data_IF_068944008761
#
_entry.id   IF_068944008761
#
_cell.length_a   1.000
_cell.length_b   1.000
_cell.length_c   1.000
_cell.angle_alpha   90.00
_cell.angle_beta   90.00
_cell.angle_gamma   90.00
#
_symmetry.space_group_name_H-M   'P 1'
#
loop_
_entity.id
_entity.type
_entity.pdbx_description
1 polymer ?
#
# COMPACT_ATOMS: atom_id res chain seq x y z
N UNK A 1 38.97 -4.24 -7.60
CA UNK A 1 37.81 -4.55 -7.62
C UNK A 1 37.47 -4.14 -8.89
N UNK A 2 36.89 -5.32 -9.75
CA UNK A 2 36.15 -5.52 -10.86
C UNK A 2 35.17 -3.73 -11.30
N UNK A 3 35.17 -3.25 -12.15
CA UNK A 3 34.34 -2.00 -12.40
C UNK A 3 32.94 -2.96 -12.30
N UNK A 4 31.94 -2.09 -11.79
CA UNK A 4 30.61 -2.89 -12.04
C UNK A 4 30.16 -3.05 -13.06
N UNK A 5 29.58 -4.16 -13.55
CA UNK A 5 29.10 -3.85 -15.15
C UNK A 5 28.03 -2.49 -15.69
N UNK A 6 28.20 -1.93 -16.21
CA UNK A 6 27.35 -0.89 -16.82
C UNK A 6 26.04 -2.00 -17.22
N UNK A 7 24.85 -1.81 -16.25
CA UNK A 7 23.36 -2.68 -17.00
C UNK A 7 23.37 -1.88 -17.87
N UNK A 8 22.96 -2.46 -19.49
CA UNK A 8 22.75 -1.69 -20.47
C UNK A 8 20.98 -1.65 -20.66
N UNK A 9 20.49 -0.18 -20.46
CA UNK A 9 19.24 -0.40 -20.44
C UNK A 9 18.58 -0.03 -22.37
N UNK A 10 19.42 -0.44 -23.16
CA UNK A 10 19.02 -0.02 -24.32
C UNK A 10 18.20 -0.98 -25.12
N UNK A 11 19.18 -2.36 -24.52
CA UNK A 11 18.22 -3.81 -24.57
C UNK A 11 17.63 -4.58 -24.01
N UNK A 12 17.22 -4.20 -22.86
CA UNK A 12 16.60 -5.08 -21.76
C UNK A 12 15.24 -4.52 -21.76
N UNK A 13 14.99 -5.58 -21.48
CA UNK A 13 12.90 -5.68 -21.47
C UNK A 13 13.07 -4.89 -20.35
N UNK A 14 11.61 -4.60 -19.89
CA UNK A 14 10.85 -4.01 -19.16
C UNK A 14 11.24 -4.59 -17.02
N UNK A 15 11.07 -6.34 -17.43
CA UNK A 15 11.20 -6.99 -16.77
C UNK A 15 12.67 -7.33 -16.01
N UNK A 16 13.56 -7.23 -16.85
CA UNK A 16 14.93 -7.12 -16.50
C UNK A 16 15.32 -6.20 -16.01
N UNK A 17 14.88 -4.90 -16.97
CA UNK A 17 15.45 -3.71 -15.73
C UNK A 17 14.88 -3.79 -13.73
N UNK A 18 13.56 -3.96 -14.09
CA UNK A 18 13.02 -4.12 -12.75
C UNK A 18 13.92 -5.10 -12.03
N UNK A 19 14.16 -6.17 -12.49
CA UNK A 19 15.18 -6.99 -11.92
C UNK A 19 16.12 -6.91 -11.39
N UNK A 20 16.99 -6.02 -12.27
CA UNK A 20 18.14 -5.37 -12.17
C UNK A 20 18.47 -4.21 -11.24
N UNK A 21 17.53 -3.74 -11.08
CA UNK A 21 16.65 -2.41 -10.14
C UNK A 21 17.11 -3.15 -8.59
N UNK A 22 16.11 -4.42 -8.42
CA UNK A 22 15.52 -5.19 -7.22
C UNK A 22 16.83 -5.91 -6.53
N UNK A 23 17.21 -6.21 -7.76
CA UNK A 23 18.70 -6.92 -7.19
C UNK A 23 20.37 -6.11 -6.70
N UNK A 24 19.72 -4.97 -7.17
CA UNK A 24 20.81 -4.14 -6.23
C UNK A 24 22.10 -4.28 -7.86
N UNK A 25 21.73 -4.62 -9.01
CA UNK A 25 22.93 -4.65 -10.40
C UNK A 25 23.01 -3.17 -11.06
N UNK A 26 21.92 -2.51 -11.16
CA UNK A 26 21.85 -0.82 -11.11
C UNK A 26 20.80 -0.26 -10.25
N UNK A 27 20.34 0.69 -10.68
CA UNK A 27 19.27 1.24 -9.48
C UNK A 27 18.57 2.60 -10.77
N UNK A 28 17.26 3.15 -9.70
CA UNK A 28 16.38 4.15 -10.57
C UNK A 28 17.03 5.15 -11.14
N UNK A 29 17.98 5.56 -10.13
CA UNK A 29 18.78 6.83 -10.67
C UNK A 29 19.40 6.63 -12.06
N UNK A 30 20.16 5.69 -12.05
CA UNK A 30 21.06 5.20 -13.80
C UNK A 30 19.97 4.78 -14.71
N UNK A 31 18.67 4.38 -14.42
CA UNK A 31 17.87 4.43 -15.34
C UNK A 31 16.63 5.91 -15.61
N UNK A 32 17.07 7.08 -14.72
CA UNK A 32 16.94 8.12 -15.21
C UNK A 32 17.91 8.91 -15.61
N UNK A 33 19.19 8.89 -15.77
CA UNK A 33 20.12 9.17 -16.29
C UNK A 33 20.54 8.95 -18.09
N UNK A 34 19.92 7.23 -17.72
CA UNK A 34 20.06 6.67 -19.20
C UNK A 34 19.13 7.60 -20.10
N UNK A 35 18.01 7.79 -19.81
CA UNK A 35 16.68 8.24 -20.35
C UNK A 35 16.95 10.01 -20.92
N UNK A 36 17.28 10.83 -19.44
CA UNK A 36 18.05 11.99 -19.84
C UNK A 36 19.37 11.97 -20.39
N UNK A 37 20.57 11.05 -20.71
CA UNK A 37 21.53 11.27 -21.59
C UNK A 37 21.27 10.55 -23.23
N UNK A 38 20.02 9.89 -23.10
CA UNK A 38 19.54 9.74 -24.36
C UNK A 38 18.63 10.92 -25.28
N UNK A 39 18.37 12.16 -25.07
CA UNK A 39 17.64 13.19 -25.44
C UNK A 39 16.60 13.94 -24.54
N UNK A 40 16.41 13.00 -23.25
CA UNK A 40 15.50 13.14 -22.12
C UNK A 40 14.02 12.18 -22.34
N UNK A 41 12.94 12.51 -21.47
CA UNK A 41 11.90 11.58 -21.54
C UNK A 41 11.00 11.11 -22.77
N UNK A 42 11.27 12.34 -23.57
CA UNK A 42 10.26 12.24 -24.77
C UNK A 42 10.45 11.40 -25.79
N UNK A 43 12.39 11.72 -25.94
CA UNK A 43 13.08 10.53 -26.88
C UNK A 43 13.06 9.27 -26.60
N UNK A 44 13.58 9.41 -24.99
CA UNK A 44 13.43 8.17 -24.64
C UNK A 44 12.95 6.97 -24.83
N UNK A 45 11.16 7.69 -24.35
CA UNK A 45 9.97 6.97 -24.85
C UNK A 45 9.65 6.10 -25.56
N UNK A 46 10.18 6.78 -26.83
CA UNK A 46 9.93 6.48 -28.37
C UNK A 46 11.42 5.38 -29.20
N UNK A 47 12.93 5.93 -28.30
CA UNK A 47 13.39 4.76 -28.77
C UNK A 47 13.76 4.16 -27.94
N UNK A 48 13.46 3.63 -26.45
CA UNK A 48 13.71 2.45 -25.24
C UNK A 48 12.45 2.64 -24.43
N UNK A 49 11.17 2.24 -25.26
CA UNK A 49 9.99 2.32 -24.81
C UNK A 49 10.13 0.98 -22.95
N UNK A 50 10.55 0.03 -22.99
CA UNK A 50 10.82 -0.30 -22.08
C UNK A 50 11.17 -0.02 -20.70
N UNK A 51 12.32 0.79 -21.16
CA UNK A 51 12.45 2.15 -19.57
C UNK A 51 11.27 2.53 -19.29
N UNK A 52 10.58 3.23 -19.79
CA UNK A 52 8.99 4.15 -19.13
C UNK A 52 8.65 2.90 -18.60
N UNK A 53 8.22 2.04 -19.46
CA UNK A 53 7.35 0.96 -18.84
C UNK A 53 7.92 -0.02 -17.36
N UNK A 54 9.48 0.09 -17.21
CA UNK A 54 9.84 -0.09 -16.21
C UNK A 54 9.34 0.46 -14.75
N UNK A 55 9.69 1.99 -15.44
CA UNK A 55 9.31 2.97 -14.26
C UNK A 55 8.08 3.27 -13.82
N UNK A 56 7.50 2.92 -14.66
CA UNK A 56 5.41 2.49 -14.05
C UNK A 56 5.92 1.22 -13.03
N UNK A 57 6.37 0.42 -13.69
CA UNK A 57 6.23 -0.98 -12.58
C UNK A 57 6.64 -0.71 -10.92
N UNK A 58 8.10 0.08 -11.16
CA UNK A 58 8.89 0.22 -10.18
C UNK A 58 7.89 1.44 -8.99
N UNK A 59 7.42 2.37 -9.94
CA UNK A 59 6.36 3.25 -9.15
C UNK A 59 5.27 2.16 -8.56
N UNK A 60 3.99 1.37 -9.21
CA UNK A 60 3.65 1.04 -8.48
C UNK A 60 4.07 -0.18 -7.55
N UNK A 61 5.17 -0.67 -7.90
CA UNK A 61 5.80 -1.89 -6.54
C UNK A 61 6.01 -0.95 -5.19
N UNK A 62 6.06 0.25 -5.28
CA UNK A 62 6.63 1.10 -4.31
C UNK A 62 5.74 1.55 -3.62
N UNK A 63 4.63 2.09 -4.72
CA UNK A 63 3.27 2.16 -3.82
C UNK A 63 2.60 1.18 -3.05
N UNK A 64 2.12 0.34 -3.77
CA UNK A 64 1.94 -0.83 -2.94
C UNK A 64 3.10 -1.49 -1.76
N UNK A 65 3.83 -1.21 -1.78
CA UNK A 65 5.08 -1.44 -0.56
C UNK A 65 5.34 -0.76 0.60
N UNK A 66 4.43 0.52 0.30
CA UNK A 66 4.31 1.76 1.14
C UNK A 66 3.02 1.50 1.62
N UNK A 67 1.74 1.12 1.03
CA UNK A 67 0.39 0.77 1.87
C UNK A 67 0.77 -0.64 2.61
N UNK A 68 0.77 -1.79 2.29
CA UNK A 68 1.59 -2.76 2.57
C UNK A 68 2.32 -2.12 3.73
N UNK A 69 3.14 -1.30 3.85
CA UNK A 69 3.78 -0.55 5.34
C UNK A 69 2.81 -0.17 6.70
N UNK A 70 2.07 0.49 5.53
CA UNK A 70 0.94 1.68 6.48
C UNK A 70 0.12 0.35 7.38
N UNK A 71 -0.13 -0.53 6.44
CA UNK A 71 -1.29 -1.48 6.94
C UNK A 71 -0.46 -2.10 8.07
N UNK A 72 0.91 -2.80 7.70
CA UNK A 72 1.37 -3.49 8.90
C UNK A 72 1.55 -2.36 9.84
N UNK A 73 2.36 -1.26 9.81
CA UNK A 73 2.36 -0.62 11.35
C UNK A 73 1.23 -0.11 11.93
N UNK A 74 0.19 -0.38 11.31
CA UNK A 74 -1.49 -0.48 11.99
C UNK A 74 -1.51 -1.62 12.92
N UNK A 75 -1.38 -2.40 12.28
CA UNK A 75 -1.47 -4.58 12.90
C UNK A 75 -0.37 -4.34 14.12
N UNK A 76 0.92 -3.76 13.88
CA UNK A 76 2.02 -4.67 14.46
C UNK A 76 1.49 -4.51 16.33
N UNK A 77 1.19 -3.28 16.69
CA UNK A 77 0.81 -3.65 17.84
C UNK A 77 -0.11 -4.78 18.54
N UNK A 78 -1.07 -5.14 17.25
CA UNK A 78 -2.23 -6.35 17.50
C UNK A 78 -1.46 -7.37 17.60
N UNK A 79 -0.40 -7.51 16.16
CA UNK A 79 0.51 -8.51 15.76
C UNK A 79 1.30 -8.82 17.15
N UNK A 80 1.62 -8.36 17.78
CA UNK A 80 2.62 -8.35 19.18
C UNK A 80 2.17 -8.79 20.26
N UNK A 81 0.78 -8.66 20.71
CA UNK A 81 -0.12 -9.19 21.90
C UNK A 81 -0.72 -10.75 21.76
N UNK A 82 -1.28 -10.88 19.97
CA UNK A 82 -1.65 -12.01 19.55
C UNK A 82 -0.26 -12.92 19.62
N UNK A 83 0.74 -12.69 19.40
CA UNK A 83 1.42 -13.55 19.64
C UNK A 83 2.07 -13.93 20.71
N UNK A 84 1.68 -13.59 21.61
CA UNK A 84 1.29 -13.56 23.39
C UNK A 84 0.19 -14.20 23.45
N UNK A 85 -0.75 -14.63 22.87
CA UNK A 85 -1.50 -15.94 23.54
C UNK A 85 -2.82 -14.99 23.72
N UNK A 86 -3.02 -13.70 23.51
CA UNK A 86 -3.89 -12.61 23.71
C UNK A 86 -5.12 -12.63 22.89
N UNK A 87 -6.87 -12.91 23.14
CA UNK A 87 -7.89 -12.65 22.35
C UNK A 87 -7.69 -11.34 21.33
N UNK A 88 -7.49 -11.22 20.45
CA UNK A 88 -8.51 -9.93 19.47
C UNK A 88 -9.22 -8.84 20.09
N UNK A 89 -10.05 -9.64 20.73
CA UNK A 89 -11.38 -8.85 21.44
C UNK A 89 -10.58 -8.04 23.04
N UNK A 90 -10.12 -8.93 23.20
CA UNK A 90 -9.62 -8.25 24.63
C UNK A 90 -8.10 -6.78 24.04
N UNK A 91 -7.76 -7.13 23.13
CA UNK A 91 -6.48 -6.04 23.42
C UNK A 91 -7.27 -5.04 22.30
N UNK A 92 -8.40 -5.20 21.64
CA UNK A 92 -9.25 -4.12 20.99
C UNK A 92 -10.01 -3.32 22.15
N UNK A 93 -10.63 -4.32 22.93
CA UNK A 93 -11.40 -3.68 24.61
C UNK A 93 -11.56 -2.27 24.83
N UNK A 94 -9.97 -1.88 25.14
CA UNK A 94 -10.31 -0.20 25.32
C UNK A 94 -10.48 0.59 24.35
N UNK A 95 -10.23 0.19 23.56
CA UNK A 95 -10.70 1.36 22.19
C UNK A 95 -12.65 1.16 22.21
N UNK A 96 -13.11 0.21 22.48
CA UNK A 96 -14.23 -0.25 22.65
C UNK A 96 -14.96 0.36 23.72
N UNK A 97 -14.43 0.30 24.61
CA UNK A 97 -14.97 0.88 25.96
C UNK A 97 -15.06 2.47 25.80
N UNK A 98 -13.73 3.01 25.38
CA UNK A 98 -13.74 4.06 25.23
C UNK A 98 -14.75 4.80 24.15
N UNK A 99 -15.30 3.90 23.41
CA UNK A 99 -16.50 4.56 22.22
C UNK A 99 -17.88 4.55 22.91
N UNK A 100 -18.03 3.39 23.54
CA UNK A 100 -19.23 2.81 24.21
C UNK A 100 -19.31 3.99 25.37
N UNK A 101 -17.97 4.81 26.25
CA UNK A 101 -18.89 5.86 27.08
C UNK A 101 -19.02 7.15 25.66
N UNK A 102 -18.34 7.74 24.94
CA UNK A 102 -18.82 8.81 24.16
C UNK A 102 -19.97 8.45 23.61
N UNK A 103 -20.51 7.18 23.17
CA UNK A 103 -22.38 7.01 22.94
C UNK A 103 -23.10 6.78 23.80
N UNK A 104 -22.31 6.55 25.42
CA UNK A 104 -23.34 6.59 26.30
C UNK A 104 -23.79 8.20 26.67
N UNK A 105 -22.63 9.07 26.90
CA UNK A 105 -22.56 10.21 26.86
C UNK A 105 -23.53 11.08 26.19
N UNK A 106 -24.28 10.50 24.65
CA UNK A 106 -24.84 10.74 24.01
C UNK A 106 -26.68 9.98 24.12
N UNK A 107 -26.44 9.52 24.88
CA UNK A 107 -27.63 8.56 25.32
C UNK A 107 -27.70 7.37 24.65
N UNK A 108 -26.87 6.63 23.95
CA UNK A 108 -26.95 5.21 23.44
C UNK A 108 -25.87 4.33 24.34
N UNK A 109 -26.82 3.27 24.75
CA UNK A 109 -26.16 2.22 25.32
C UNK A 109 -25.95 0.86 24.24
N UNK A 110 -24.60 1.23 23.48
CA UNK A 110 -24.43 -0.13 23.07
C UNK A 110 -23.46 -1.06 23.50
N UNK A 111 -23.63 -2.10 22.37
CA UNK A 111 -22.70 -3.41 22.93
C UNK A 111 -21.54 -3.43 22.11
N UNK A 112 -20.51 -4.16 22.79
CA UNK A 112 -18.92 -4.43 21.74
C UNK A 112 -19.31 -4.07 20.25
N UNK A 113 -20.14 -5.50 20.02
CA UNK A 113 -20.42 -5.88 18.76
C UNK A 113 -21.16 -4.64 18.10
N UNK A 114 -21.99 -3.61 18.70
CA UNK A 114 -22.68 -2.37 18.05
C UNK A 114 -21.97 -1.53 17.98
N UNK A 115 -21.00 -1.08 18.34
CA UNK A 115 -19.67 -0.01 18.25
C UNK A 115 -18.87 -0.95 16.87
N UNK A 116 -18.38 -1.83 17.05
CA UNK A 116 -17.65 -2.23 15.90
C UNK A 116 -18.30 -1.94 14.57
N UNK A 117 -19.59 -2.86 14.43
CA UNK A 117 -20.33 -2.30 13.09
C UNK A 117 -20.61 -0.75 13.05
N UNK A 118 -21.50 0.46 13.88
CA UNK A 118 -21.39 1.48 13.50
C UNK A 118 -19.76 2.34 13.11
N UNK A 119 -18.78 1.91 13.21
CA UNK A 119 -17.68 2.17 13.07
C UNK A 119 -17.24 1.30 11.70
N UNK A 120 -17.67 0.17 11.83
CA UNK A 120 -17.32 -0.18 9.73
C UNK A 120 -18.32 0.62 9.37
N UNK A 121 -19.95 0.99 9.72
CA UNK A 121 -20.86 1.53 8.41
C UNK A 121 -19.50 2.79 8.36
N UNK A 122 -19.33 3.51 9.76
CA UNK A 122 -18.79 5.11 9.11
C UNK A 122 -17.42 5.23 8.24
N UNK A 123 -16.85 4.33 8.41
CA UNK A 123 -15.67 3.44 7.45
C UNK A 123 -15.70 2.73 5.94
N UNK A 124 -17.46 2.59 5.83
CA UNK A 124 -18.27 2.04 4.75
C UNK A 124 -17.66 3.51 3.27
N UNK A 125 -18.07 4.98 3.85
CA UNK A 125 -17.92 6.21 3.10
C UNK A 125 -16.36 6.15 3.12
N UNK A 126 -15.33 6.01 3.50
CA UNK A 126 -14.32 6.17 3.25
C UNK A 126 -13.85 5.46 2.23
N UNK A 127 -14.12 4.17 2.70
CA UNK A 127 -13.45 2.76 1.42
C UNK A 127 -14.11 3.16 -0.02
N UNK A 128 -15.57 3.59 0.05
CA UNK A 128 -15.54 3.42 -1.47
C UNK A 128 -14.83 4.34 -2.03
N UNK A 129 -14.39 5.78 -1.22
CA UNK A 129 -13.31 7.05 -1.60
C UNK A 129 -12.08 6.60 -2.01
N UNK A 130 -11.75 5.26 -1.56
CA UNK A 130 -10.38 4.93 -1.78
C UNK A 130 -10.52 3.98 -3.17
N UNK A 131 -10.98 2.51 -3.30
CA UNK A 131 -11.31 1.91 -3.98
C UNK A 131 -12.30 2.46 -5.09
N UNK A 132 -13.18 2.81 -5.32
CA UNK A 132 -14.10 3.47 -6.52
C UNK A 132 -14.68 2.78 -6.63
N UNK A 133 -15.15 1.69 -5.72
CA UNK A 133 -16.25 0.85 -5.81
C UNK A 133 -17.65 0.63 -4.46
N UNK A 134 -18.67 1.40 -4.69
CA UNK A 134 -19.81 0.74 -3.98
C UNK A 134 -19.58 -0.26 -2.77
N UNK A 135 -19.89 0.61 -1.93
CA UNK A 135 -20.14 -0.63 -0.57
C UNK A 135 -21.33 -1.25 -0.88
N UNK A 136 -21.56 -2.19 -0.66
CA UNK A 136 -22.90 -3.13 -1.01
C UNK A 136 -23.76 -2.89 0.39
N UNK A 137 -24.90 -2.29 -0.38
CA UNK A 137 -25.82 -1.09 0.99
C UNK A 137 -26.38 -2.59 1.78
N UNK A 138 -26.37 -2.49 3.34
CA UNK A 138 -26.67 -3.13 4.41
C UNK A 138 -27.89 -3.42 4.35
N UNK A 139 -28.88 -2.70 3.40
CA UNK A 139 -30.51 -2.75 3.65
C UNK A 139 -31.44 -3.87 2.19
N UNK A 140 -30.18 -3.61 1.38
CA UNK A 140 -30.61 -4.27 -0.01
C UNK A 140 -29.88 -5.65 0.04
N UNK A 141 -30.92 -7.05 0.45
CA UNK A 141 -30.16 -8.39 0.76
C UNK A 141 -29.82 -8.93 -0.57
N UNK A 142 -28.83 -9.71 -0.93
CA UNK A 142 -27.94 -9.99 -2.32
C UNK A 142 -28.97 -10.98 -2.73
#
# INVERSE_FOLDING_TARGET
MAKPVLFDFSNATASEIVSAIDNKITSLVNLRSFRTRVGGSRVADRRYPATREAMNIIKRLRQQAKDAKIIRDILQPYSAELAKGRDVMEIIKPVISAWKEFYFSKGFGLADEQVLILRMIECGSELESLTGRTTPDMTTPA
#
